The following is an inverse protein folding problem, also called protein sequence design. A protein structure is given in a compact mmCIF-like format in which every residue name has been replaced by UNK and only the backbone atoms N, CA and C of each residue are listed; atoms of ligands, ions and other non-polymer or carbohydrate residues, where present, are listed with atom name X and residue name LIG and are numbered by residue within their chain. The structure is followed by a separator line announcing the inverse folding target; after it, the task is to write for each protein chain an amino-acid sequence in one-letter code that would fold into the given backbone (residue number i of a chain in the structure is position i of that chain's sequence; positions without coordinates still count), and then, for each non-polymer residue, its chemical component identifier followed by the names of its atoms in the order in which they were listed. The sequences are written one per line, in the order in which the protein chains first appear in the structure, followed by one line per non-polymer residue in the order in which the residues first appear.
data_IF_929595385986
#
_entry.id   IF_929595385986
#
_cell.length_a   1.000
_cell.length_b   1.000
_cell.length_c   1.000
_cell.angle_alpha   90.00
_cell.angle_beta   90.00
_cell.angle_gamma   90.00
#
_symmetry.space_group_name_H-M   'P 1'
#
loop_
_entity.id
_entity.type
_entity.pdbx_description
1 polymer ?
#
# COMPACT_ATOMS: atom_id res chain seq x y z
N UNK A 1 -15.35 78.60 25.31
CA UNK A 1 -15.90 78.08 26.76
C UNK A 1 -14.38 77.50 26.76
N UNK A 2 -13.45 77.47 28.02
CA UNK A 2 -12.21 76.90 28.33
C UNK A 2 -12.40 75.16 28.38
N UNK A 3 -11.83 74.44 27.90
CA UNK A 3 -11.92 72.77 28.18
C UNK A 3 -10.90 72.33 29.07
N UNK A 4 -11.18 71.67 29.80
CA UNK A 4 -10.47 71.36 31.32
C UNK A 4 -9.72 70.45 31.07
N UNK A 5 -8.67 69.67 31.07
CA UNK A 5 -8.23 68.31 30.76
C UNK A 5 -7.64 67.43 31.98
N UNK A 6 -8.18 66.48 32.76
CA UNK A 6 -7.51 65.72 33.90
C UNK A 6 -6.49 65.18 33.78
N UNK A 7 -5.50 65.42 34.09
CA UNK A 7 -4.39 63.97 33.70
C UNK A 7 -3.42 63.70 34.90
N UNK A 8 -3.29 62.47 35.64
CA UNK A 8 -2.73 62.17 37.22
C UNK A 8 -3.40 63.67 37.99
N UNK A 9 -4.25 63.65 38.21
CA UNK A 9 -4.71 64.47 39.28
C UNK A 9 -4.26 66.46 39.22
N UNK A 10 -3.66 65.90 37.76
CA UNK A 10 -3.25 67.46 37.05
C UNK A 10 -4.12 68.27 36.55
N UNK A 11 -5.15 69.55 36.91
CA UNK A 11 -6.36 70.14 36.02
C UNK A 11 -4.78 70.76 34.73
N UNK A 12 -4.97 70.50 33.22
CA UNK A 12 -4.45 71.92 32.13
C UNK A 12 -5.87 71.98 31.07
N UNK A 13 -5.60 73.73 30.73
CA UNK A 13 -6.72 74.18 30.57
C UNK A 13 -6.57 74.64 29.20
N UNK A 14 -7.32 73.98 28.01
CA UNK A 14 -7.19 74.25 27.19
C UNK A 14 -8.13 75.22 26.39
N UNK A 15 -8.21 75.79 25.17
CA UNK A 15 -9.17 75.59 23.86
C UNK A 15 -9.88 74.98 23.43
N UNK A 16 -10.81 74.84 22.84
CA UNK A 16 -11.78 74.29 21.81
C UNK A 16 -11.32 74.11 20.88
N UNK A 17 -10.42 72.95 20.35
CA UNK A 17 -10.07 73.23 18.82
C UNK A 17 -11.35 72.40 18.00
N UNK A 18 -11.42 72.83 16.95
CA UNK A 18 -12.51 72.35 15.82
C UNK A 18 -12.17 71.10 15.23
N UNK A 19 -11.15 70.72 15.64
CA UNK A 19 -10.30 69.42 14.83
C UNK A 19 -10.24 68.42 16.09
N UNK A 20 -10.30 67.07 16.30
CA UNK A 20 -9.73 66.27 17.05
C UNK A 20 -8.05 66.03 17.04
N UNK A 21 -7.98 66.14 15.97
CA UNK A 21 -6.21 65.86 15.59
C UNK A 21 -5.42 66.97 15.84
N UNK A 22 -6.23 68.35 15.77
CA UNK A 22 -5.27 69.57 16.46
C UNK A 22 -5.15 69.55 17.80
N UNK A 23 -6.34 69.04 18.27
CA UNK A 23 -6.62 69.04 20.21
C UNK A 23 -5.56 67.67 20.79
N UNK A 24 -5.00 66.72 20.19
CA UNK A 24 -4.27 65.54 20.48
C UNK A 24 -2.98 65.97 20.14
N UNK A 25 -2.69 66.98 19.27
CA UNK A 25 -1.08 67.42 18.85
C UNK A 25 -0.63 68.71 19.47
N UNK A 26 -1.69 69.46 19.90
CA UNK A 26 -1.20 70.11 20.94
C UNK A 26 -1.17 69.71 22.68
N UNK A 27 -2.65 68.80 22.96
CA UNK A 27 -2.09 67.67 24.21
C UNK A 27 -0.49 66.94 24.19
N UNK A 28 0.01 66.46 23.58
CA UNK A 28 0.90 65.65 23.11
C UNK A 28 2.29 66.49 23.14
N UNK A 29 1.95 67.64 22.85
CA UNK A 29 3.05 68.70 22.93
C UNK A 29 3.26 68.97 24.16
N UNK A 30 2.47 69.09 25.02
CA UNK A 30 2.55 69.51 26.36
C UNK A 30 3.32 68.61 27.53
N UNK A 31 2.61 67.31 27.37
CA UNK A 31 3.58 66.28 28.22
C UNK A 31 4.22 65.34 27.49
N UNK A 32 4.86 65.31 26.78
CA UNK A 32 5.60 64.44 25.80
C UNK A 32 6.39 63.26 26.31
N UNK A 33 6.13 62.98 27.41
CA UNK A 33 6.90 61.61 28.13
C UNK A 33 5.43 60.59 28.78
N UNK A 34 4.51 60.93 27.68
CA UNK A 34 2.76 60.14 28.24
C UNK A 34 2.49 59.72 26.56
N UNK A 35 2.18 58.70 26.24
CA UNK A 35 1.10 58.70 25.42
C UNK A 35 0.02 58.31 25.34
N UNK A 36 -1.19 59.26 25.09
CA UNK A 36 -2.51 58.97 25.24
C UNK A 36 -3.03 57.94 24.69
N UNK A 37 -3.73 57.20 25.65
CA UNK A 37 -4.66 56.18 25.03
C UNK A 37 -5.85 56.53 24.56
N UNK A 38 -6.97 57.48 25.60
CA UNK A 38 -7.90 57.70 25.45
C UNK A 38 -8.87 58.86 26.43
N UNK A 39 -9.62 60.10 25.53
CA UNK A 39 -10.41 61.03 27.15
C UNK A 39 -11.49 60.35 27.12
N UNK A 40 -11.56 60.38 27.85
CA UNK A 40 -13.12 60.10 28.84
C UNK A 40 -13.99 61.24 29.67
N UNK A 41 -14.71 61.50 29.39
CA UNK A 41 -15.90 62.41 30.26
C UNK A 41 -17.04 61.66 30.37
N UNK A 42 -17.66 62.17 31.53
CA UNK A 42 -19.08 61.68 32.35
C UNK A 42 -20.36 63.01 31.62
N UNK A 43 -20.63 61.94 30.67
CA UNK A 43 -22.49 62.68 29.84
C UNK A 43 -23.38 63.37 31.17
N UNK A 44 -24.87 63.74 30.28
CA UNK A 44 -25.78 64.64 31.40
C UNK A 44 -26.11 63.38 32.19
N UNK A 45 -26.36 62.25 31.63
CA UNK A 45 -26.76 61.05 32.30
C UNK A 45 -26.39 60.18 33.23
N UNK A 46 -24.35 60.80 33.37
CA UNK A 46 -23.83 60.13 33.95
C UNK A 46 -22.94 58.76 33.38
N UNK A 47 -23.05 58.73 31.97
CA UNK A 47 -22.47 57.55 31.68
C UNK A 47 -20.85 57.95 31.07
N UNK A 48 -20.19 57.05 31.64
CA UNK A 48 -18.56 57.39 30.79
C UNK A 48 -18.16 57.15 29.38
N UNK A 49 -18.53 58.01 28.84
CA UNK A 49 -18.11 58.35 27.16
C UNK A 49 -16.69 58.25 27.18
N UNK A 50 -16.06 57.58 25.98
CA UNK A 50 -14.67 57.82 25.48
C UNK A 50 -14.60 58.17 23.99
N UNK A 51 -13.96 59.36 24.16
CA UNK A 51 -13.39 59.95 22.88
C UNK A 51 -12.33 59.09 22.16
N UNK A 52 -12.57 58.54 21.28
CA UNK A 52 -11.47 57.80 20.46
C UNK A 52 -11.50 58.04 18.91
N UNK A 53 -12.32 58.79 18.32
CA UNK A 53 -12.83 59.21 17.05
C UNK A 53 -12.71 60.63 16.61
N UNK A 54 -12.85 60.86 15.94
CA UNK A 54 -13.09 62.87 15.27
C UNK A 54 -14.44 62.58 15.90
N UNK A 55 -15.69 61.29 15.21
CA UNK A 55 -17.09 61.66 15.34
C UNK A 55 -17.26 61.81 17.30
N UNK A 56 -16.24 60.91 17.96
CA UNK A 56 -16.65 61.28 19.18
C UNK A 56 -16.21 62.90 19.58
N UNK A 57 -15.49 63.10 19.23
CA UNK A 57 -15.18 64.37 19.54
C UNK A 57 -15.62 65.38 18.97
N UNK A 58 -16.40 65.81 17.93
CA UNK A 58 -17.79 66.11 17.40
C UNK A 58 -19.00 66.92 18.53
N UNK A 59 -19.18 65.19 18.46
CA UNK A 59 -20.15 65.17 19.84
C UNK A 59 -19.91 65.98 21.19
N UNK A 60 -19.35 65.38 21.70
CA UNK A 60 -18.47 66.58 23.21
C UNK A 60 -18.47 68.03 22.52
N UNK A 61 -17.77 68.37 21.27
CA UNK A 61 -17.82 69.66 21.01
C UNK A 61 -19.40 70.22 21.29
N UNK A 62 -20.21 69.63 20.78
CA UNK A 62 -21.45 70.26 20.22
C UNK A 62 -22.49 70.31 22.63
N UNK A 63 -21.47 69.17 23.50
CA UNK A 63 -22.41 69.32 24.65
C UNK A 63 -21.78 70.50 25.33
N UNK A 64 -22.47 70.38 26.55
CA UNK A 64 -22.13 71.70 27.65
C UNK A 64 -21.30 71.28 28.78
N UNK A 65 -20.55 70.10 28.26
CA UNK A 65 -19.14 69.30 29.23
C UNK A 65 -18.33 70.16 29.02
N UNK A 66 -17.51 70.89 30.01
CA UNK A 66 -15.76 71.36 30.08
C UNK A 66 -15.09 70.73 30.77
N UNK A 67 -15.14 69.67 31.10
CA UNK A 67 -14.19 68.59 31.97
C UNK A 67 -13.73 67.25 31.28
N UNK A 68 -12.75 67.00 30.54
CA UNK A 68 -12.44 65.70 30.53
C UNK A 68 -11.41 64.87 31.08
N UNK A 69 -11.27 63.39 31.49
CA UNK A 69 -10.24 62.65 31.97
C UNK A 69 -9.04 62.32 30.61
N UNK A 70 -8.05 62.50 30.73
CA UNK A 70 -6.68 61.68 30.04
C UNK A 70 -6.37 60.92 30.61
N UNK A 71 -6.61 59.63 29.44
CA UNK A 71 -6.04 58.15 30.45
C UNK A 71 -4.45 57.85 29.45
N UNK A 72 -3.09 58.12 30.04
CA UNK A 72 -2.12 57.93 29.42
C UNK A 72 -1.26 56.37 29.79
N UNK A 73 -0.72 56.05 28.97
CA UNK A 73 0.49 55.18 29.02
C UNK A 73 1.51 55.82 29.33
N UNK A 74 3.10 55.37 30.04
CA UNK A 74 4.18 55.76 30.01
C UNK A 74 4.81 55.44 28.85
N UNK A 75 5.71 56.33 28.10
CA UNK A 75 6.38 55.64 27.00
C UNK A 75 7.35 54.81 27.00
N UNK A 76 7.98 54.50 28.21
CA UNK A 76 8.63 53.45 28.26
C UNK A 76 8.00 51.68 28.33
N UNK A 77 6.85 51.99 28.89
CA UNK A 77 5.51 50.97 29.13
C UNK A 77 5.09 50.94 27.78
N UNK A 78 5.26 51.46 26.84
CA UNK A 78 4.25 51.13 25.55
C UNK A 78 5.79 50.11 24.75
N UNK A 79 6.85 50.93 24.80
CA UNK A 79 8.35 50.65 23.69
C UNK A 79 8.16 49.35 24.42
N UNK A 80 7.94 48.64 25.44
CA UNK A 80 8.59 47.49 26.25
C UNK A 80 7.27 46.58 25.82
N UNK A 81 5.77 47.04 26.02
CA UNK A 81 4.89 46.58 25.11
C UNK A 81 5.07 45.97 23.90
N UNK A 82 5.21 46.62 23.05
CA UNK A 82 5.53 46.47 22.09
C UNK A 82 7.29 45.59 21.80
N UNK A 83 8.12 45.99 21.94
CA UNK A 83 9.03 44.71 22.18
C UNK A 83 8.45 43.00 22.41
N UNK A 84 8.19 43.06 23.29
CA UNK A 84 7.52 41.70 23.55
C UNK A 84 6.00 41.01 22.77
N UNK A 85 5.32 41.91 22.28
CA UNK A 85 4.36 41.38 21.41
C UNK A 85 5.28 40.94 20.23
N UNK A 86 6.48 41.73 19.68
CA UNK A 86 7.26 41.73 18.47
C UNK A 86 7.80 40.15 18.89
N UNK A 87 8.65 40.24 20.30
CA UNK A 87 8.85 39.21 20.56
C UNK A 87 8.65 37.63 20.46
N UNK A 88 7.24 38.02 20.74
CA UNK A 88 6.13 37.16 20.28
C UNK A 88 6.09 35.92 19.37
N UNK A 89 5.56 37.26 18.38
CA UNK A 89 5.78 36.93 16.81
C UNK A 89 6.99 36.60 16.18
N UNK A 90 8.17 36.84 16.56
CA UNK A 90 9.29 36.17 16.01
C UNK A 90 9.26 34.87 16.43
N UNK A 91 8.94 34.20 17.77
CA UNK A 91 8.75 32.88 18.01
C UNK A 91 8.31 32.25 17.93
N UNK A 92 6.65 32.56 17.22
CA UNK A 92 5.51 31.53 16.67
C UNK A 92 6.09 31.40 14.73
N UNK A 93 6.72 32.57 14.51
CA UNK A 93 7.38 32.29 13.29
C UNK A 93 8.67 31.24 12.94
N UNK A 94 9.60 31.44 13.99
CA UNK A 94 10.48 30.33 13.94
C UNK A 94 9.92 28.86 14.39
N UNK A 95 8.97 28.58 15.38
CA UNK A 95 8.58 27.36 15.43
C UNK A 95 7.75 27.04 14.30
N UNK A 96 7.01 27.65 13.36
CA UNK A 96 6.30 27.47 12.34
C UNK A 96 7.00 27.03 11.39
N UNK A 97 8.52 27.84 10.90
CA UNK A 97 9.18 27.69 9.79
C UNK A 97 9.78 26.08 10.15
N UNK A 98 10.38 26.14 11.66
CA UNK A 98 10.66 24.35 12.52
C UNK A 98 9.77 23.31 11.86
N UNK A 99 8.72 23.07 11.73
CA UNK A 99 7.57 22.52 11.39
C UNK A 99 7.86 22.50 10.19
N UNK A 100 7.65 23.21 8.82
CA UNK A 100 7.53 23.28 7.84
C UNK A 100 9.05 22.50 7.26
N UNK A 101 10.07 22.57 7.80
CA UNK A 101 11.04 22.06 7.87
C UNK A 101 11.26 20.65 8.21
N UNK A 102 10.63 20.14 9.21
CA UNK A 102 10.35 18.85 9.50
C UNK A 102 9.92 18.08 8.19
N UNK A 103 8.45 18.68 7.66
CA UNK A 103 7.89 18.33 7.36
C UNK A 103 8.26 18.30 5.52
N UNK A 104 9.16 18.50 5.37
CA UNK A 104 10.34 18.32 4.03
C UNK A 104 10.78 17.71 3.68
N UNK A 105 11.95 17.35 5.06
CA UNK A 105 12.30 16.48 4.82
C UNK A 105 11.64 15.28 5.12
N UNK A 106 10.37 15.16 5.97
CA UNK A 106 9.84 13.91 5.43
C UNK A 106 9.56 13.21 4.53
N UNK A 107 8.59 14.49 3.76
CA UNK A 107 8.71 14.13 2.48
C UNK A 107 9.30 13.67 1.28
N UNK A 108 10.89 14.44 1.22
CA UNK A 108 11.87 14.19 1.07
C UNK A 108 12.52 12.66 0.98
N UNK A 109 12.04 12.40 2.04
CA UNK A 109 12.94 10.79 2.59
C UNK A 109 11.90 10.10 2.01
N UNK A 110 10.40 10.50 1.78
CA UNK A 110 9.33 9.79 1.68
C UNK A 110 8.98 9.58 -0.31
N UNK A 111 9.59 10.47 -0.87
CA UNK A 111 10.08 10.33 -2.63
C UNK A 111 11.12 9.83 -2.88
N UNK A 112 12.06 9.91 -2.11
CA UNK A 112 13.10 9.03 -2.06
C UNK A 112 13.00 7.52 -2.08
N UNK A 113 11.77 6.98 -0.75
CA UNK A 113 11.42 5.52 -1.13
C UNK A 113 10.35 5.35 -2.05
N UNK A 114 9.92 6.15 -2.44
CA UNK A 114 9.02 5.88 -3.80
C UNK A 114 9.85 6.06 -5.07
N UNK A 115 10.95 6.57 -5.11
CA UNK A 115 11.99 6.54 -5.98
C UNK A 115 12.30 5.35 -6.38
N UNK A 116 12.91 4.64 -5.47
CA UNK A 116 13.45 3.29 -5.31
C UNK A 116 12.77 2.65 -5.30
N UNK A 117 11.32 2.71 -4.77
CA UNK A 117 10.65 1.40 -5.44
C UNK A 117 10.19 1.09 -6.79
N UNK A 118 10.05 2.59 -7.36
CA UNK A 118 10.00 2.62 -9.03
C UNK A 118 11.37 2.17 -9.58
N UNK A 119 12.44 2.39 -9.29
CA UNK A 119 13.82 2.18 -9.97
C UNK A 119 14.30 1.12 -9.76
N UNK A 120 13.39 -0.23 -8.97
CA UNK A 120 13.39 -1.21 -9.15
C UNK A 120 12.86 -2.14 -9.94
N UNK A 121 13.44 -2.43 -11.48
CA UNK A 121 12.46 -3.21 -11.96
C UNK A 121 11.91 -3.86 -12.30
N UNK A 122 10.50 -3.76 -12.34
CA UNK A 122 9.47 -5.15 -12.60
C UNK A 122 10.24 -6.15 -12.79
N UNK A 123 11.32 -6.79 -12.28
CA UNK A 123 11.50 -8.27 -12.18
C UNK A 123 10.17 -8.68 -11.80
N UNK A 124 9.78 -9.56 -12.75
CA UNK A 124 8.20 -10.18 -12.39
C UNK A 124 8.52 -10.82 -11.04
N UNK A 125 7.31 -10.25 -10.21
CA UNK A 125 7.46 -10.45 -8.74
C UNK A 125 8.30 -12.40 -8.46
N UNK A 126 8.76 -12.47 -7.15
CA UNK A 126 8.73 -13.91 -7.52
C UNK A 126 8.22 -15.10 -7.31
N UNK A 127 6.81 -14.56 -7.01
CA UNK A 127 5.89 -15.31 -7.12
C UNK A 127 4.87 -15.80 -8.29
N UNK A 128 5.30 -14.51 -9.37
CA UNK A 128 4.94 -14.45 -10.79
C UNK A 128 5.72 -15.58 -11.81
N UNK A 129 7.24 -15.28 -11.43
CA UNK A 129 8.14 -16.15 -12.35
C UNK A 129 7.89 -17.40 -11.76
N UNK A 130 7.54 -17.99 -10.52
CA UNK A 130 7.21 -19.47 -9.66
C UNK A 130 6.18 -19.91 -10.28
N UNK A 131 5.14 -19.10 -10.55
CA UNK A 131 3.81 -19.07 -11.28
C UNK A 131 3.62 -19.56 -12.96
N UNK A 132 5.08 -18.90 -13.88
CA UNK A 132 5.40 -19.37 -14.83
C UNK A 132 6.15 -20.81 -14.45
N UNK A 133 7.18 -20.95 -13.62
CA UNK A 133 7.62 -22.01 -13.96
C UNK A 133 6.83 -23.12 -13.54
N UNK A 134 5.20 -23.21 -12.91
CA UNK A 134 4.58 -24.14 -12.38
C UNK A 134 3.87 -24.41 -13.54
N UNK A 135 3.79 -23.28 -14.78
CA UNK A 135 2.75 -23.36 -15.58
C UNK A 135 3.54 -24.40 -16.88
N UNK A 136 4.85 -23.82 -16.67
CA UNK A 136 5.55 -24.90 -17.94
C UNK A 136 5.74 -26.51 -17.45
N UNK A 137 5.59 -26.72 -15.88
CA UNK A 137 5.82 -27.95 -15.35
C UNK A 137 5.01 -29.08 -16.01
N UNK A 138 3.08 -28.06 -15.73
CA UNK A 138 2.18 -28.67 -15.72
C UNK A 138 1.87 -29.20 -17.15
N UNK A 139 2.76 -28.23 -18.35
CA UNK A 139 2.11 -28.54 -20.01
C UNK A 139 3.11 -29.76 -20.21
N UNK A 140 3.96 -29.87 -19.67
CA UNK A 140 5.17 -31.20 -19.96
C UNK A 140 4.62 -32.20 -19.11
N UNK A 141 4.22 -32.08 -18.27
CA UNK A 141 3.24 -33.30 -17.61
C UNK A 141 2.60 -33.77 -18.25
N UNK A 142 1.38 -32.65 -19.00
CA UNK A 142 0.16 -32.98 -19.95
C UNK A 142 0.67 -33.80 -20.74
N UNK A 143 1.82 -32.90 -21.74
CA UNK A 143 2.46 -34.22 -23.18
C UNK A 143 2.79 -35.50 -22.49
N UNK A 144 3.70 -35.52 -21.34
CA UNK A 144 3.79 -37.05 -20.92
C UNK A 144 2.59 -38.05 -21.26
N UNK A 145 1.58 -37.39 -19.85
CA UNK A 145 0.31 -38.15 -19.73
C UNK A 145 0.01 -38.56 -21.14
N UNK A 146 -0.35 -37.54 -21.86
CA UNK A 146 -1.34 -37.93 -23.77
C UNK A 146 -0.49 -38.93 -24.11
N UNK A 147 1.13 -38.77 -24.29
CA UNK A 147 2.13 -39.60 -25.08
C UNK A 147 1.81 -41.69 -24.03
N UNK A 148 1.83 -40.99 -22.98
CA UNK A 148 1.79 -42.61 -22.18
C UNK A 148 -0.32 -42.87 -22.60
N UNK A 149 -1.26 -42.11 -22.49
CA UNK A 149 -2.41 -42.60 -23.21
C UNK A 149 -2.33 -42.77 -24.82
N UNK A 150 -1.58 -42.39 -25.62
CA UNK A 150 -1.33 -43.17 -26.98
C UNK A 150 -0.91 -44.51 -26.78
N UNK A 151 0.27 -44.74 -25.96
CA UNK A 151 0.39 -46.24 -25.50
C UNK A 151 -0.50 -46.96 -25.02
N UNK A 152 -1.88 -46.59 -24.11
CA UNK A 152 -2.81 -47.46 -23.76
C UNK A 152 -3.04 -48.08 -24.68
N UNK A 153 -3.29 -47.94 -26.40
CA UNK A 153 -4.33 -48.43 -27.41
C UNK A 153 -3.53 -48.99 -29.03
N UNK A 154 -2.81 -49.62 -28.73
CA UNK A 154 -2.18 -50.65 -29.54
C UNK A 154 -2.61 -52.33 -28.81
N UNK A 155 -3.33 -52.28 -28.22
CA UNK A 155 -4.14 -53.51 -27.98
C UNK A 155 -4.18 -54.57 -29.36
N UNK A 156 -4.14 -54.03 -30.40
CA UNK A 156 -3.45 -54.85 -31.21
C UNK A 156 -1.94 -55.32 -32.01
N UNK A 157 -1.09 -54.63 -30.99
CA UNK A 157 -0.16 -54.89 -31.19
C UNK A 157 0.16 -55.95 -29.99
N UNK A 158 -0.13 -55.69 -28.94
CA UNK A 158 -0.35 -57.05 -27.86
C UNK A 158 -0.98 -58.33 -28.51
N UNK A 159 -1.96 -58.22 -29.38
CA UNK A 159 -2.31 -59.18 -30.03
C UNK A 159 -1.71 -59.87 -31.07
N UNK A 160 -1.03 -58.82 -31.93
CA UNK A 160 -0.29 -59.51 -33.28
C UNK A 160 1.31 -60.01 -32.26
N UNK A 161 1.64 -59.65 -31.01
CA UNK A 161 2.84 -60.14 -30.63
C UNK A 161 2.77 -61.73 -30.62
N UNK A 162 1.45 -61.53 -29.34
CA UNK A 162 0.93 -62.86 -28.89
C UNK A 162 0.90 -64.09 -30.03
N UNK A 163 0.30 -63.57 -31.27
CA UNK A 163 -0.17 -65.07 -31.89
C UNK A 163 1.49 -64.96 -32.71
N UNK A 164 2.22 -64.21 -33.03
CA UNK A 164 3.60 -64.54 -33.56
C UNK A 164 4.15 -65.36 -32.80
N UNK A 165 4.59 -65.10 -31.49
CA UNK A 165 5.28 -65.33 -30.44
C UNK A 165 5.08 -67.23 -30.21
N UNK A 166 3.71 -66.90 -30.08
CA UNK A 166 3.32 -68.25 -30.18
C UNK A 166 3.11 -69.41 -30.45
N UNK A 167 2.55 -68.66 -32.03
CA UNK A 167 2.41 -69.62 -33.41
C UNK A 167 4.22 -70.08 -33.46
N UNK A 168 5.16 -69.35 -33.25
CA UNK A 168 6.83 -69.34 -33.62
C UNK A 168 6.69 -70.56 -32.91
N UNK A 169 6.58 -70.60 -31.01
CA UNK A 169 6.91 -71.50 -30.48
C UNK A 169 6.54 -72.55 -31.22
N UNK A 170 5.00 -72.83 -31.27
CA UNK A 170 4.31 -74.26 -32.08
C UNK A 170 4.57 -74.31 -33.03
N UNK A 171 5.15 -73.68 -33.85
CA UNK A 171 5.80 -74.39 -35.30
C UNK A 171 6.89 -74.46 -35.05
N UNK A 172 8.09 -74.10 -33.95
CA UNK A 172 8.96 -74.57 -33.65
C UNK A 172 8.87 -76.31 -33.18
N UNK A 173 8.00 -76.71 -32.38
CA UNK A 173 7.65 -77.94 -31.59
C UNK A 173 7.09 -78.81 -32.32
N UNK A 174 6.24 -78.19 -33.41
CA UNK A 174 5.66 -79.25 -34.50
C UNK A 174 6.71 -79.58 -35.47
N UNK A 175 7.69 -78.96 -35.81
CA UNK A 175 9.02 -79.40 -36.48
C UNK A 175 10.00 -80.48 -35.77
N UNK A 176 9.60 -80.57 -34.20
CA UNK A 176 10.73 -81.46 -33.40
C UNK A 176 10.04 -82.49 -33.37
N UNK A 177 8.57 -82.96 -33.21
CA UNK A 177 7.76 -83.61 -33.46
C UNK A 177 8.07 -84.35 -34.69
N UNK A 178 8.60 -85.98 -34.18
CA UNK A 178 8.95 -86.69 -35.35
C UNK A 178 8.27 -88.50 -35.30
N UNK A 179 7.66 -88.67 -35.73
CA UNK A 179 6.80 -90.06 -35.62
C UNK A 179 8.05 -91.32 -36.08
N UNK A 180 9.14 -90.79 -36.31
CA UNK A 180 10.12 -91.96 -36.73
C UNK A 180 11.08 -92.13 -35.87
N UNK A 181 10.13 -93.37 -35.66
CA UNK A 181 11.18 -94.94 -34.32
C UNK A 181 10.73 -94.45 -32.98
N UNK A 182 10.13 -95.08 -31.96
CA UNK A 182 9.73 -95.10 -30.68
C UNK A 182 8.79 -96.02 -29.72
N UNK A 183 8.87 -96.82 -29.64
CA UNK A 183 7.63 -97.32 -28.88
C UNK A 183 6.31 -96.47 -28.17
N UNK A 184 5.16 -96.83 -28.39
CA UNK A 184 3.71 -96.14 -28.12
C UNK A 184 4.29 -95.22 -26.40
N UNK A 185 5.23 -95.55 -25.61
CA UNK A 185 5.26 -95.18 -24.26
C UNK A 185 6.16 -94.28 -24.39
N UNK A 186 7.28 -93.97 -25.05
CA UNK A 186 8.35 -93.42 -25.75
C UNK A 186 7.55 -92.25 -26.08
N UNK A 187 6.47 -92.55 -27.49
CA UNK A 187 6.22 -91.01 -28.11
C UNK A 187 5.23 -90.41 -27.18
N UNK A 188 4.27 -91.30 -26.21
CA UNK A 188 3.21 -90.62 -24.85
C UNK A 188 4.54 -89.67 -23.74
N UNK A 189 5.49 -90.26 -23.42
CA UNK A 189 6.49 -88.92 -22.83
C UNK A 189 7.04 -88.03 -23.49
N UNK A 190 7.14 -88.19 -24.79
CA UNK A 190 7.98 -86.84 -25.39
C UNK A 190 6.83 -86.23 -25.75
N UNK A 191 5.49 -86.51 -25.88
CA UNK A 191 4.33 -86.13 -26.48
C UNK A 191 3.86 -84.50 -24.75
N UNK A 192 3.93 -85.61 -23.58
CA UNK A 192 3.71 -84.95 -22.16
C UNK A 192 4.86 -83.60 -21.82
N UNK A 193 5.93 -84.55 -22.28
CA UNK A 193 7.48 -83.71 -21.78
C UNK A 193 6.87 -81.91 -22.85
N UNK A 194 6.78 -82.29 -23.86
CA UNK A 194 6.58 -81.27 -25.54
C UNK A 194 5.28 -80.35 -24.87
N UNK A 195 4.18 -80.70 -24.24
CA UNK A 195 2.84 -80.49 -23.33
C UNK A 195 3.71 -79.37 -22.12
N UNK A 196 4.35 -79.97 -21.57
CA UNK A 196 4.60 -79.32 -20.59
C UNK A 196 5.60 -78.09 -20.66
N UNK A 197 6.31 -77.90 -21.31
CA UNK A 197 7.58 -77.39 -21.94
C UNK A 197 6.40 -75.99 -22.67
N UNK A 198 5.76 -76.19 -23.68
CA UNK A 198 4.51 -75.66 -24.57
C UNK A 198 3.84 -74.81 -23.20
N UNK A 199 3.13 -75.31 -22.17
CA UNK A 199 2.81 -74.84 -20.96
C UNK A 199 3.41 -73.75 -20.71
N UNK A 200 4.36 -74.27 -19.99
CA UNK A 200 5.38 -73.28 -19.13
C UNK A 200 6.16 -72.07 -20.29
N UNK A 201 6.29 -72.01 -21.62
CA UNK A 201 6.52 -71.15 -22.41
C UNK A 201 5.43 -70.36 -22.66
N UNK A 202 4.29 -70.67 -22.34
CA UNK A 202 3.18 -69.64 -22.67
C UNK A 202 2.93 -68.97 -21.66
N UNK A 203 2.81 -69.48 -19.80
CA UNK A 203 2.76 -68.59 -18.73
C UNK A 203 4.58 -67.15 -18.68
N UNK A 204 5.37 -68.50 -18.65
CA UNK A 204 6.56 -66.65 -19.17
C UNK A 204 6.43 -65.76 -19.54
N UNK A 205 5.96 -65.88 -21.04
CA UNK A 205 5.48 -65.01 -21.56
C UNK A 205 4.21 -63.93 -21.04
N UNK A 206 3.43 -64.56 -21.10
CA UNK A 206 2.15 -64.22 -19.74
C UNK A 206 2.31 -63.00 -18.36
N UNK A 207 3.62 -63.68 -18.17
CA UNK A 207 3.80 -62.92 -16.88
C UNK A 207 4.56 -61.74 -17.07
N UNK A 208 5.95 -61.79 -18.24
CA UNK A 208 6.26 -61.00 -18.39
C UNK A 208 5.78 -59.50 -18.98
N UNK A 209 4.58 -60.18 -19.69
CA UNK A 209 3.29 -58.92 -20.16
C UNK A 209 2.35 -58.93 -18.55
N UNK A 210 2.40 -59.35 -18.02
CA UNK A 210 1.75 -58.83 -16.79
C UNK A 210 2.02 -57.80 -15.95
N UNK A 211 3.76 -58.12 -15.70
CA UNK A 211 4.73 -57.30 -15.83
C UNK A 211 4.93 -55.72 -15.67
N UNK A 212 4.44 -55.76 -17.02
CA UNK A 212 4.73 -55.13 -17.71
C UNK A 212 3.43 -53.57 -17.89
N UNK A 213 2.15 -54.42 -18.27
CA UNK A 213 1.20 -53.75 -18.11
C UNK A 213 0.64 -53.00 -16.19
N UNK A 214 1.31 -53.86 -15.47
CA UNK A 214 1.72 -53.28 -14.04
C UNK A 214 2.64 -52.12 -13.78
N UNK A 215 3.58 -52.29 -14.84
CA UNK A 215 4.27 -51.02 -14.91
C UNK A 215 3.90 -49.81 -15.55
N UNK A 216 2.90 -49.84 -16.90
CA UNK A 216 2.63 -48.87 -17.35
C UNK A 216 1.90 -48.04 -16.53
N UNK A 217 0.49 -49.36 -15.71
CA UNK A 217 0.11 -48.48 -14.95
C UNK A 217 0.37 -48.05 -13.83
N UNK A 218 1.43 -47.77 -13.17
CA UNK A 218 1.88 -48.06 -12.17
C UNK A 218 2.69 -45.72 -12.26
N UNK A 219 3.38 -45.79 -13.61
CA UNK A 219 3.52 -44.94 -13.97
C UNK A 219 2.64 -44.19 -14.86
N UNK A 220 1.44 -44.36 -14.98
CA UNK A 220 0.34 -43.94 -15.53
C UNK A 220 -0.43 -42.75 -14.01
N UNK A 221 -0.53 -43.69 -12.90
CA UNK A 221 -0.56 -43.26 -11.58
C UNK A 221 0.25 -42.55 -10.72
N UNK A 222 1.22 -42.66 -11.15
CA UNK A 222 2.29 -41.50 -10.83
C UNK A 222 2.24 -40.13 -11.21
N UNK A 223 2.28 -40.67 -13.19
CA UNK A 223 1.81 -39.43 -13.67
C UNK A 223 1.15 -38.57 -12.97
N UNK A 224 -0.43 -39.05 -12.96
CA UNK A 224 -1.39 -38.25 -12.68
C UNK A 224 -1.38 -38.04 -11.05
N UNK A 225 -0.57 -38.34 -10.19
CA UNK A 225 -0.67 -37.62 -8.64
C UNK A 225 0.46 -36.64 -9.05
N UNK A 226 1.54 -36.67 -9.94
CA UNK A 226 2.30 -35.23 -9.64
C UNK A 226 1.39 -34.60 -10.70
N UNK A 227 0.72 -34.61 -11.74
CA UNK A 227 -0.32 -33.58 -11.98
C UNK A 227 -1.27 -32.90 -11.39
N UNK A 228 -1.78 -33.84 -10.53
CA UNK A 228 -2.60 -33.26 -9.18
C UNK A 228 -2.33 -32.03 -7.96
N UNK A 229 -0.94 -32.55 -8.14
CA UNK A 229 -0.02 -32.10 -6.81
C UNK A 229 0.73 -30.59 -7.50
N UNK A 230 1.17 -30.70 -8.69
CA UNK A 230 1.22 -29.43 -9.60
C UNK A 230 -0.19 -28.35 -9.50
N UNK A 231 -1.39 -29.05 -9.65
CA UNK A 231 -2.50 -28.33 -9.83
C UNK A 231 -3.10 -27.29 -7.99
N UNK A 232 -2.25 -28.22 -7.47
CA UNK A 232 -2.64 -27.52 -5.90
C UNK A 232 -1.72 -26.68 -5.61
N UNK A 233 -0.18 -26.79 -5.87
CA UNK A 233 0.65 -25.93 -5.74
C UNK A 233 0.43 -24.46 -6.55
N UNK A 234 -0.50 -24.56 -7.98
CA UNK A 234 -0.36 -23.43 -8.47
C UNK A 234 -1.67 -22.23 -7.74
N UNK A 235 -2.44 -23.38 -7.16
CA UNK A 235 -3.72 -23.12 -6.98
C UNK A 235 -2.98 -21.47 -5.29
N UNK A 236 -2.35 -22.47 -4.61
CA UNK A 236 -1.87 -21.80 -3.35
C UNK A 236 -0.98 -20.47 -4.20
N UNK A 237 -0.09 -20.67 -5.18
CA UNK A 237 0.78 -19.55 -5.05
C UNK A 237 -0.71 -18.10 -5.81
N UNK A 238 -1.48 -19.07 -6.55
CA UNK A 238 -2.23 -17.89 -6.96
C UNK A 238 -2.71 -17.28 -6.02
N UNK A 239 -3.39 -17.72 -5.04
CA UNK A 239 -4.03 -17.62 -3.48
C UNK A 239 -3.16 -16.65 -2.80
N UNK A 240 -1.71 -16.21 -2.84
CA UNK A 240 -0.72 -15.91 -2.50
C UNK A 240 -0.83 -14.79 -3.11
N UNK A 241 -0.14 -14.28 -4.22
CA UNK A 241 -0.63 -13.56 -5.41
C UNK A 241 -1.38 -12.81 -4.91
N UNK A 242 -2.72 -13.08 -4.86
CA UNK A 242 -3.94 -12.14 -4.75
C UNK A 242 -4.09 -11.99 -3.21
N UNK A 243 -3.48 -12.38 -2.68
CA UNK A 243 -3.58 -11.92 -0.86
C UNK A 243 -2.39 -10.24 -1.12
N UNK A 244 -1.36 -10.63 -1.27
CA UNK A 244 0.27 -9.70 -1.52
C UNK A 244 -0.73 -8.82 -2.49
N UNK A 245 -1.29 -8.75 -3.34
CA UNK A 245 -2.11 -7.38 -4.29
C UNK A 245 -2.88 -6.66 -3.67
N UNK A 246 -4.09 -7.17 -2.52
CA UNK A 246 -4.18 -6.73 -1.95
C UNK A 246 -4.13 -6.16 -0.91
N UNK A 247 -2.87 -6.26 -0.20
CA UNK A 247 -2.19 -5.72 0.72
C UNK A 247 -1.59 -4.38 0.19
N UNK A 248 -0.71 -4.59 -1.19
CA UNK A 248 -0.50 -3.22 -1.57
C UNK A 248 -1.34 -2.30 -1.69
N UNK A 249 -2.74 -2.72 -2.53
CA UNK A 249 -3.57 -2.26 -2.50
C UNK A 249 -4.24 -0.97 -1.49
N UNK A 250 -4.10 -1.54 0.04
CA UNK A 250 -4.54 -1.38 1.16
C UNK A 250 -3.23 -0.16 1.30
N UNK A 251 -1.91 -0.56 1.09
CA UNK A 251 -0.82 0.63 1.51
C UNK A 251 -0.91 1.63 0.52
N UNK A 252 -1.15 1.82 -0.44
CA UNK A 252 -1.53 2.43 -1.54
C UNK A 252 -2.47 3.34 -1.28
N UNK A 253 -3.79 3.06 -0.82
CA UNK A 253 -5.13 3.38 0.13
C UNK A 253 -4.37 4.79 1.30
N UNK A 254 -3.89 3.88 1.72
CA UNK A 254 -3.52 4.21 3.12
C UNK A 254 -2.71 5.47 2.54
N UNK A 255 -1.15 5.71 1.78
CA UNK A 255 -0.64 6.86 1.40
C UNK A 255 -1.57 7.60 0.62
N UNK A 256 -2.23 7.32 -0.27
CA UNK A 256 -2.91 8.12 -0.97
C UNK A 256 -3.79 9.12 0.41
N UNK A 257 -4.28 8.79 1.20
CA UNK A 257 -5.38 9.57 1.96
C UNK A 257 -4.18 9.69 2.88
N UNK A 258 -2.99 9.65 3.18
CA UNK A 258 -2.10 10.49 4.37
C UNK A 258 -1.63 12.12 3.27
N UNK A 259 -1.60 11.76 1.83
CA UNK A 259 -1.37 12.65 0.81
C UNK A 259 -2.61 13.81 1.19
N UNK A 260 -3.93 13.38 0.84
CA UNK A 260 -4.72 14.04 1.38
C UNK A 260 -4.99 14.86 2.42
N UNK A 261 -4.90 14.42 3.00
CA UNK A 261 -4.81 15.21 4.50
C UNK A 261 -3.56 15.85 4.61
N UNK A 262 -2.30 15.83 3.96
CA UNK A 262 -1.81 16.93 4.07
C UNK A 262 -2.30 17.61 3.18
N UNK A 263 -2.92 17.58 2.08
CA UNK A 263 -3.34 19.07 1.18
C UNK A 263 -4.28 19.88 1.89
N UNK A 264 -5.21 18.90 2.44
CA UNK A 264 -6.29 19.45 3.43
C UNK A 264 -5.73 20.54 4.76
N UNK A 265 -4.13 20.17 5.09
CA UNK A 265 -3.84 21.20 6.10
C UNK A 265 -2.93 22.26 5.58
N UNK A 266 -2.72 21.84 4.71
CA UNK A 266 -1.45 23.29 3.80
C UNK A 266 -2.45 24.16 3.00
N UNK A 267 -3.90 23.23 2.32
CA UNK A 267 -5.36 24.62 1.88
C UNK A 267 -5.43 25.49 3.53
N UNK A 268 -5.49 25.14 4.55
CA UNK A 268 -5.64 26.49 5.56
C UNK A 268 -4.99 27.00 6.35
N UNK A 269 -3.94 26.84 6.19
CA UNK A 269 -2.96 27.92 5.96
C UNK A 269 -2.86 29.17 4.79
#
# INVERSE_FOLDING_TARGET
MKLKVILLDKEYNFKRYSKYQDFLDIFCSIEPQFELDSFTYYDEEQDLITISKEEDYNCFLVSSISTIQAKVTSREEFKANLRLQTGQEIIQLMQLTHMISQQKMFYEHNLQITRAIQKVPIEEQPLQQEKNIILRKIEEQKKRIEKNKKLKLKTDLVYHFLSSDICSIVNQVDRKLRYDQTTQEEFDKQLESTQKYLVDQFFQVYLQRLNKIIEIRETQQNGNRKMTELKNNLKQIEYQIKRTNKELKLRENYFLQGIYAIKCLVKKL
#
